data_IF_902063568428
#
_entry.id   IF_902063568428
#
_cell.length_a   1.000
_cell.length_b   1.000
_cell.length_c   1.000
_cell.angle_alpha   90.00
_cell.angle_beta   90.00
_cell.angle_gamma   90.00
#
_symmetry.space_group_name_H-M   'P 1'
#
loop_
_entity.id
_entity.type
_entity.pdbx_description
1 polymer ?
#
# COMPACT_ATOMS: atom_id res chain seq x y z
N UNK A 1 6.26 -5.67 3.59
CA UNK A 1 5.57 -4.72 3.15
C UNK A 1 4.00 -5.10 3.60
N UNK A 2 3.09 -4.60 3.85
CA UNK A 2 1.84 -4.51 4.00
C UNK A 2 0.85 -3.37 3.03
N UNK A 3 0.16 -4.26 2.40
CA UNK A 3 -1.10 -3.35 1.79
C UNK A 3 -2.43 -3.80 2.14
N UNK A 4 -2.97 -2.51 2.40
CA UNK A 4 -4.24 -2.51 3.51
C UNK A 4 -5.13 -2.12 2.54
N UNK A 5 -6.42 -2.95 1.66
CA UNK A 5 -7.21 -2.62 1.34
C UNK A 5 -8.31 -1.41 1.08
N UNK A 6 -8.24 -1.00 2.74
CA UNK A 6 -9.11 0.39 3.52
C UNK A 6 -8.94 1.21 2.36
N UNK A 7 -10.21 1.83 2.50
CA UNK A 7 -10.03 3.36 1.91
C UNK A 7 -9.35 4.93 2.75
N UNK A 8 -9.47 4.33 3.81
CA UNK A 8 -8.67 5.24 5.06
C UNK A 8 -6.86 5.27 4.37
N UNK A 9 -6.79 6.89 4.67
CA UNK A 9 -5.20 7.01 4.03
C UNK A 9 -4.11 6.79 4.53
N UNK A 10 -4.70 6.71 6.21
CA UNK A 10 -3.73 6.34 7.65
C UNK A 10 -4.83 5.49 8.40
N UNK A 11 -4.28 4.56 9.46
CA UNK A 11 -5.14 3.88 10.19
C UNK A 11 -5.14 5.13 11.35
N UNK A 12 -4.66 6.12 12.04
CA UNK A 12 -4.77 7.10 12.60
C UNK A 12 -6.05 7.73 12.95
N UNK A 13 -7.25 7.58 12.03
CA UNK A 13 -8.35 7.76 11.53
C UNK A 13 -9.43 7.19 12.53
N UNK A 14 -8.65 5.77 12.39
CA UNK A 14 -9.50 4.20 13.10
C UNK A 14 -9.51 3.84 14.42
N UNK A 15 -10.99 3.87 15.00
CA UNK A 15 -10.78 3.37 16.33
C UNK A 15 -10.46 2.10 16.77
N UNK A 16 -9.09 2.64 17.44
CA UNK A 16 -8.56 1.57 18.31
C UNK A 16 -9.21 0.05 18.91
N UNK A 17 -10.35 0.75 19.36
CA UNK A 17 -10.77 -0.52 20.12
C UNK A 17 -11.67 -1.49 18.77
N UNK A 18 -11.70 -1.16 17.76
CA UNK A 18 -12.83 -1.57 16.61
C UNK A 18 -11.73 -1.88 15.09
N UNK A 19 -11.25 -1.66 15.35
CA UNK A 19 -9.76 -1.81 14.20
C UNK A 19 -8.56 -2.78 14.23
N UNK A 20 -7.93 -2.88 15.69
CA UNK A 20 -6.85 -2.95 16.45
C UNK A 20 -5.83 -2.07 17.20
N UNK A 21 -5.11 -2.08 17.75
CA UNK A 21 -4.12 -1.04 18.25
C UNK A 21 -3.02 -0.63 16.79
N UNK A 22 -2.90 0.56 16.72
CA UNK A 22 -2.11 1.44 15.82
C UNK A 22 -0.37 1.31 16.37
N UNK A 23 0.08 0.49 15.59
CA UNK A 23 1.48 0.21 15.53
C UNK A 23 2.53 1.83 14.81
N UNK A 24 3.32 2.22 15.99
CA UNK A 24 4.00 3.20 15.71
C UNK A 24 5.71 2.84 15.47
N UNK A 25 5.96 3.06 14.33
CA UNK A 25 7.39 2.68 13.99
C UNK A 25 8.51 3.61 14.17
N UNK A 26 9.40 3.48 14.49
CA UNK A 26 10.39 4.43 14.95
C UNK A 26 10.46 5.57 14.19
N UNK A 27 10.45 5.62 12.74
CA UNK A 27 9.88 7.18 11.92
C UNK A 27 8.06 7.91 12.00
N UNK A 28 8.23 7.43 13.32
CA UNK A 28 6.87 8.12 13.60
C UNK A 28 5.16 7.97 13.54
N UNK A 29 5.27 6.71 11.76
CA UNK A 29 3.85 6.44 11.23
C UNK A 29 3.49 5.33 12.05
N UNK A 30 2.16 5.85 11.90
CA UNK A 30 0.93 5.12 12.48
C UNK A 30 0.60 4.07 11.25
N UNK A 31 1.17 2.81 11.55
CA UNK A 31 0.80 1.77 10.95
C UNK A 31 -0.46 0.78 11.18
N UNK A 32 -0.50 -0.24 10.60
CA UNK A 32 -1.22 -2.13 11.05
C UNK A 32 -0.12 -2.26 12.03
N UNK A 33 -1.22 -3.41 12.72
CA UNK A 33 -0.59 -3.70 13.72
C UNK A 33 0.39 -5.27 13.04
N UNK A 34 0.45 -5.47 12.17
CA UNK A 34 0.57 -6.64 11.44
C UNK A 34 2.50 -6.19 11.22
N UNK A 35 2.80 -4.77 11.20
CA UNK A 35 3.84 -4.39 11.07
C UNK A 35 5.01 -4.67 12.37
N UNK A 36 4.08 -4.46 13.34
CA UNK A 36 4.62 -4.58 14.79
C UNK A 36 5.08 -6.42 15.05
N UNK A 37 3.96 -7.03 13.83
CA UNK A 37 4.53 -8.63 14.16
C UNK A 37 5.48 -8.87 13.46
N UNK A 38 5.90 -7.96 12.16
CA UNK A 38 7.61 -8.19 11.29
C UNK A 38 8.34 -8.06 11.55
N UNK A 39 8.40 -6.58 12.84
CA UNK A 39 9.50 -6.37 13.46
C UNK A 39 10.26 -7.00 14.37
N UNK A 40 9.15 -7.62 15.17
CA UNK A 40 9.17 -9.22 16.24
C UNK A 40 10.00 -10.06 15.58
N UNK A 41 9.06 -11.05 14.34
CA UNK A 41 9.86 -12.33 13.52
C UNK A 41 10.99 -11.72 12.82
N UNK A 42 11.50 -10.93 11.77
CA UNK A 42 12.60 -10.76 10.73
C UNK A 42 13.63 -9.83 11.59
N UNK A 43 13.41 -9.00 12.71
CA UNK A 43 14.73 -8.31 13.16
C UNK A 43 14.83 -7.40 12.68
N UNK A 44 13.85 -6.54 11.36
CA UNK A 44 14.39 -5.67 10.73
C UNK A 44 13.45 -4.56 11.08
N UNK A 45 13.89 -3.36 10.84
CA UNK A 45 12.92 -2.04 11.40
C UNK A 45 11.87 -1.79 10.45
N UNK A 46 10.85 -1.41 10.42
CA UNK A 46 9.98 -1.02 9.62
C UNK A 46 10.04 0.31 9.46
N UNK A 47 9.23 1.27 8.66
CA UNK A 47 8.94 2.39 8.27
C UNK A 47 7.83 3.09 7.92
N UNK A 48 7.44 3.89 7.68
CA UNK A 48 6.61 4.27 6.84
C UNK A 48 6.44 3.79 5.06
N UNK A 49 7.28 3.70 4.76
CA UNK A 49 7.36 2.88 3.34
C UNK A 49 7.22 1.45 3.34
N UNK A 50 6.50 0.55 4.53
CA UNK A 50 6.79 -0.70 4.34
C UNK A 50 4.85 -0.90 4.91
N UNK A 51 4.15 -0.16 4.86
CA UNK A 51 2.52 0.31 4.91
C UNK A 51 2.14 0.95 3.69
N UNK A 52 1.26 0.31 2.82
CA UNK A 52 0.17 1.55 1.86
C UNK A 52 -1.16 0.70 2.35
N UNK A 53 -2.15 1.93 2.02
CA UNK A 53 -3.34 2.02 2.28
C UNK A 53 -3.95 2.22 0.50
N UNK A 54 -4.98 1.71 0.31
CA UNK A 54 -5.77 2.23 -1.12
C UNK A 54 -5.99 3.33 -1.34
N UNK A 55 -6.48 3.96 0.21
CA UNK A 55 -6.65 5.16 0.25
C UNK A 55 -5.50 6.46 0.22
N UNK A 56 -4.26 5.89 0.49
CA UNK A 56 -3.44 6.69 0.23
C UNK A 56 -2.46 6.89 -1.26
N UNK A 57 -3.07 5.50 -1.58
CA UNK A 57 -2.35 5.38 -3.42
C UNK A 57 -3.51 6.28 -4.33
N UNK A 58 -5.12 5.91 -4.14
CA UNK A 58 -5.90 6.63 -4.58
C UNK A 58 -5.50 8.60 -4.32
N UNK A 59 -5.64 9.16 -3.11
CA UNK A 59 -4.77 10.38 -2.52
C UNK A 59 -3.49 10.78 -3.34
N UNK A 60 -2.97 9.80 -3.57
CA UNK A 60 -1.75 10.12 -4.11
C UNK A 60 -1.94 10.17 -6.30
N UNK A 61 -2.60 9.58 -6.54
CA UNK A 61 -2.63 9.42 -7.68
C UNK A 61 -4.27 10.45 -8.56
N UNK A 62 -4.61 10.50 -7.42
CA UNK A 62 -5.87 11.85 -7.83
C UNK A 62 -4.77 13.55 -7.74
N UNK A 63 -4.14 13.64 -6.57
CA UNK A 63 -3.44 14.16 -6.56
C UNK A 63 -2.23 14.89 -7.70
N UNK A 64 -1.41 14.23 -8.36
CA UNK A 64 -0.54 14.02 -9.66
C UNK A 64 -2.02 14.65 -10.72
N UNK A 65 -2.74 13.99 -10.66
CA UNK A 65 -4.00 14.27 -11.76
C UNK A 65 -4.29 16.00 -11.88
N UNK A 66 -4.55 16.57 -10.51
CA UNK A 66 -4.83 17.78 -10.54
C UNK A 66 -3.67 18.58 -10.35
N UNK A 67 -2.79 17.91 -10.43
CA UNK A 67 -1.28 18.57 -10.82
C UNK A 67 -0.71 19.13 -12.72
N UNK A 68 -2.25 17.92 -13.15
CA UNK A 68 -1.51 18.05 -14.64
C UNK A 68 -0.97 17.02 -15.06
N UNK A 69 -0.08 16.16 -14.20
CA UNK A 69 0.77 15.45 -14.34
C UNK A 69 0.44 13.81 -15.74
N UNK A 70 -0.78 14.12 -15.71
CA UNK A 70 -0.97 13.06 -16.62
C UNK A 70 -2.09 14.05 -17.82
N UNK A 71 -1.30 15.11 -18.33
CA UNK A 71 -1.41 15.95 -19.17
C UNK A 71 -3.00 16.44 -19.72
N UNK A 72 -4.51 15.65 -18.36
CA UNK A 72 -5.75 15.90 -19.36
C UNK A 72 -6.24 14.77 -19.83
N UNK A 73 -5.56 13.52 -19.83
CA UNK A 73 -5.90 11.75 -19.86
C UNK A 73 -6.95 11.73 -18.79
N UNK A 74 -7.53 10.62 -18.67
CA UNK A 74 -8.46 10.39 -17.98
C UNK A 74 -7.90 9.09 -17.33
N UNK A 75 -7.97 9.60 -15.81
CA UNK A 75 -7.33 8.67 -14.85
C UNK A 75 -8.11 7.20 -14.66
N UNK A 76 -7.30 5.95 -14.36
CA UNK A 76 -8.65 4.68 -14.60
C UNK A 76 -7.66 4.29 -13.98
N UNK A 77 -8.44 2.89 -13.17
CA UNK A 77 -7.93 2.36 -12.08
C UNK A 77 -6.59 1.16 -13.10
N UNK A 78 -6.61 0.84 -13.91
CA UNK A 78 -5.51 0.32 -14.86
C UNK A 78 -5.57 1.17 -16.03
N UNK A 79 -4.31 1.95 -15.95
CA UNK A 79 -3.29 1.28 -15.48
C UNK A 79 -2.78 2.22 -14.50
N UNK A 80 -3.34 3.25 -14.14
CA UNK A 80 -3.00 4.49 -13.17
C UNK A 80 -2.83 4.07 -11.51
N UNK A 81 -3.93 2.93 -11.03
CA UNK A 81 -3.62 2.74 -9.61
C UNK A 81 -2.69 1.69 -9.47
N UNK A 82 -3.34 0.88 -10.82
CA UNK A 82 -1.97 -0.66 -10.80
C UNK A 82 -0.79 -0.27 -10.37
N UNK A 83 -0.32 0.63 -11.78
CA UNK A 83 1.26 1.06 -11.93
C UNK A 83 1.60 2.04 -10.21
N UNK A 84 0.74 2.61 -10.01
CA UNK A 84 1.05 3.27 -8.73
C UNK A 84 0.98 2.62 -7.15
N UNK A 85 0.14 1.38 -7.38
CA UNK A 85 0.73 0.29 -6.64
C UNK A 85 2.65 -0.59 -6.94
N UNK A 86 2.12 -1.07 -8.08
CA UNK A 86 3.92 -1.41 -8.08
C UNK A 86 4.65 -0.34 -7.94
N UNK A 87 4.60 1.00 -8.26
CA UNK A 87 5.86 1.65 -7.91
C UNK A 87 6.35 1.77 -6.76
N UNK A 88 5.22 1.93 -5.21
CA UNK A 88 5.32 1.62 -4.29
C UNK A 88 5.90 -0.01 -3.87
N UNK A 89 5.91 -1.17 -4.69
CA UNK A 89 6.53 -2.19 -4.40
C UNK A 89 8.07 -1.74 -4.36
N UNK A 90 8.36 -1.54 -6.19
CA UNK A 90 9.49 -1.43 -6.35
C UNK A 90 10.58 -0.36 -5.01
N UNK A 91 9.91 0.56 -5.25
CA UNK A 91 10.53 1.57 -3.92
C UNK A 91 10.80 0.84 -2.77
N UNK A 92 9.63 0.35 -2.01
CA UNK A 92 9.56 -0.50 -0.81
C UNK A 92 10.82 -2.16 -0.59
N UNK A 93 11.26 -2.63 -1.69
CA UNK A 93 12.19 -2.75 -1.96
C UNK A 93 13.71 -2.90 -2.20
N UNK A 94 13.42 -1.32 -2.37
CA UNK A 94 15.42 -1.15 -2.95
C UNK A 94 16.26 -1.68 -1.85
N UNK A 95 17.45 -1.82 -2.67
CA UNK A 95 18.11 -2.10 -1.82
C UNK A 95 18.33 -3.44 -0.77
N UNK A 96 17.63 -4.13 -1.00
CA UNK A 96 16.63 -5.68 -0.39
C UNK A 96 17.03 -6.76 -1.64
N UNK A 97 17.37 -8.12 -1.34
CA UNK A 97 17.37 -8.96 -2.33
C UNK A 97 16.12 -10.01 -2.61
N UNK A 98 15.25 -9.32 -1.46
CA UNK A 98 13.83 -10.22 -1.53
C UNK A 98 13.00 -9.26 -0.40
N UNK A 99 11.78 -9.35 -0.89
CA UNK A 99 10.58 -8.04 -0.44
C UNK A 99 9.39 -9.12 -0.36
N UNK A 100 8.85 -9.30 0.65
CA UNK A 100 7.43 -9.91 1.23
C UNK A 100 6.52 -9.02 1.26
N UNK A 101 5.31 -9.21 0.55
CA UNK A 101 4.45 -8.33 0.37
C UNK A 101 3.20 -9.08 1.02
N UNK A 102 2.26 -8.63 1.42
CA UNK A 102 1.17 -9.17 2.20
C UNK A 102 0.12 -8.37 1.55
N UNK A 103 -0.65 -8.98 0.88
CA UNK A 103 -2.22 -8.36 0.48
C UNK A 103 -3.27 -8.77 1.64
N UNK A 104 -3.64 -7.38 2.10
CA UNK A 104 -4.98 -7.37 2.76
C UNK A 104 -6.06 -7.39 2.46
N UNK A 105 -7.33 -7.93 2.95
CA UNK A 105 -8.13 -8.45 2.53
C UNK A 105 -8.74 -10.06 1.80
N UNK A 106 -9.65 -10.06 1.80
CA UNK A 106 -9.85 -11.88 0.63
C UNK A 106 -9.71 -11.57 -0.70
N UNK A 107 -9.58 -12.79 -1.26
CA UNK A 107 -9.23 -12.76 -2.36
C UNK A 107 -11.02 -12.83 -3.11
N UNK A 108 -11.27 -12.26 -4.27
CA UNK A 108 -12.39 -12.35 -4.51
C UNK A 108 -13.36 -11.11 -4.16
N UNK A 109 -12.43 -10.33 -2.93
CA UNK A 109 -13.44 -9.05 -2.70
C UNK A 109 -13.39 -7.80 -3.57
N UNK A 110 -14.56 -6.23 -3.60
CA UNK A 110 -14.02 -5.89 -4.20
C UNK A 110 -12.86 -5.02 -4.38
N UNK A 111 -12.72 -4.61 -2.98
CA UNK A 111 -11.07 -3.89 -2.56
C UNK A 111 -9.72 -4.24 -2.42
N UNK A 112 -9.78 -5.67 -3.20
CA UNK A 112 -8.62 -6.11 -3.69
C UNK A 112 -8.14 -6.07 -5.29
N UNK A 113 -9.77 -5.97 -6.09
CA UNK A 113 -9.47 -5.80 -7.11
C UNK A 113 -8.35 -5.03 -8.29
N UNK A 114 -8.12 -3.69 -7.76
CA UNK A 114 -6.91 -3.09 -7.99
C UNK A 114 -5.88 -3.96 -7.94
N UNK A 115 -5.36 -4.29 -6.79
CA UNK A 115 -3.99 -5.43 -6.50
C UNK A 115 -3.73 -6.05 -7.67
N UNK A 116 -2.61 -5.67 -8.59
CA UNK A 116 -2.14 -6.70 -9.64
C UNK A 116 -2.07 -8.00 -9.80
N UNK A 117 -2.64 -9.17 -10.55
CA UNK A 117 -2.85 -10.30 -10.63
C UNK A 117 -1.59 -10.70 -11.28
N UNK A 118 -1.18 -11.74 -10.59
CA UNK A 118 0.33 -12.22 -11.66
C UNK A 118 -0.23 -12.90 -13.04
N UNK A 119 -1.54 -12.57 -13.42
CA UNK A 119 -2.27 -12.86 -15.05
C UNK A 119 -1.45 -11.66 -16.00
N UNK A 120 -1.02 -10.48 -15.68
CA UNK A 120 -0.62 -9.68 -16.12
C UNK A 120 0.16 -10.40 -17.69
N UNK A 121 -0.89 -9.95 -18.85
CA UNK A 121 -0.56 -10.30 -20.04
C UNK A 121 1.02 -9.73 -20.57
N UNK A 122 1.80 -9.31 -19.54
CA UNK A 122 2.99 -8.79 -19.98
C UNK A 122 4.07 -9.24 -19.51
N UNK A 123 4.29 -10.64 -20.14
CA UNK A 123 6.03 -11.08 -20.26
C UNK A 123 6.69 -10.29 -20.91
N UNK A 124 7.85 -9.44 -20.07
CA UNK A 124 8.80 -9.74 -20.64
C UNK A 124 9.94 -9.08 -19.00
#
# INVERSE_FOLDING_TARGET
MKLDPYINVDPGTMSPIQHGEVFVTEDGAETDLDLGHYERFIRTKMSRRNNFTTGRIYSDVLRKERRGDYLGATVQVIPHITNAIKERVLEGGEGHDVVLVEIGGTVGDIESLAVPRSDSPDGC
#
